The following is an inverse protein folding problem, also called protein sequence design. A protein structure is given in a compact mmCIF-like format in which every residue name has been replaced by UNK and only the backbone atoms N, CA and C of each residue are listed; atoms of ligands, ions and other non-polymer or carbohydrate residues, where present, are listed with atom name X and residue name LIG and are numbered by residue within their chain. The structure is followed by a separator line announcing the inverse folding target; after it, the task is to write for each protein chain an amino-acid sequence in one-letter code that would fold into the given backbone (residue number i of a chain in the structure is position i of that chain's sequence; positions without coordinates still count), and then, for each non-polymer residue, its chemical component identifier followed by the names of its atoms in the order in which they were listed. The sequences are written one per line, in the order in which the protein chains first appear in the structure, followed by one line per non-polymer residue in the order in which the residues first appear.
data_IF_321450565323
#
_entry.id   IF_321450565323
#
_cell.length_a   1.000
_cell.length_b   1.000
_cell.length_c   1.000
_cell.angle_alpha   90.00
_cell.angle_beta   90.00
_cell.angle_gamma   90.00
#
_symmetry.space_group_name_H-M   'P 1'
#
loop_
_entity.id
_entity.type
_entity.pdbx_description
1 polymer ?
#
# COMPACT_ATOMS: atom_id res chain seq x y z
N UNK A 1 14.95 1.46 14.58
CA UNK A 1 14.23 1.08 13.12
C UNK A 1 15.03 2.66 12.44
N UNK A 2 15.67 2.54 11.12
CA UNK A 2 16.31 3.21 10.13
C UNK A 2 15.86 3.88 9.46
N UNK A 3 15.91 5.30 8.79
CA UNK A 3 15.43 5.70 7.92
C UNK A 3 15.72 4.85 6.34
N UNK A 4 16.80 3.81 6.56
CA UNK A 4 17.05 3.18 5.28
C UNK A 4 16.02 2.04 5.10
N UNK A 5 15.76 1.44 6.15
CA UNK A 5 14.92 0.26 6.01
C UNK A 5 13.60 0.77 5.95
N UNK A 6 13.02 1.79 6.30
CA UNK A 6 11.77 1.84 5.70
C UNK A 6 11.98 2.47 4.53
N UNK A 7 12.92 3.00 4.04
CA UNK A 7 12.77 3.47 2.55
C UNK A 7 12.92 1.78 1.38
N UNK A 8 13.75 1.11 2.02
CA UNK A 8 13.50 -0.23 1.38
C UNK A 8 12.28 -0.62 1.89
N UNK A 9 11.44 -0.68 2.59
CA UNK A 9 9.93 -1.23 2.63
C UNK A 9 9.25 -0.50 1.95
N UNK A 10 9.18 0.92 1.46
CA UNK A 10 8.06 1.27 0.41
C UNK A 10 8.58 1.14 -0.31
N UNK A 11 10.01 0.92 -1.15
CA UNK A 11 10.06 0.86 -2.35
C UNK A 11 9.78 -0.75 -2.92
N UNK A 12 10.03 -1.82 -1.41
CA UNK A 12 9.59 -2.89 -1.84
C UNK A 12 7.40 -3.03 -1.66
N UNK A 13 6.71 -2.00 -1.34
CA UNK A 13 5.51 -1.81 -1.06
C UNK A 13 5.21 -1.29 -2.49
N UNK A 14 6.02 -0.82 -3.18
CA UNK A 14 5.82 0.47 -4.27
C UNK A 14 5.62 -0.98 -5.43
N UNK A 15 6.80 -1.84 -5.15
CA UNK A 15 7.39 -2.81 -6.15
C UNK A 15 5.86 -4.00 -6.42
N UNK A 16 5.58 -4.18 -5.33
CA UNK A 16 4.20 -5.43 -5.04
C UNK A 16 2.97 -4.75 -5.30
N UNK A 17 2.39 -3.39 -4.90
CA UNK A 17 1.25 -3.18 -5.82
C UNK A 17 1.44 -2.71 -6.92
N UNK A 18 2.12 -2.64 -7.76
CA UNK A 18 2.56 -1.99 -9.22
C UNK A 18 2.42 -3.61 -9.80
N UNK A 19 2.83 -5.08 -9.17
CA UNK A 19 2.69 -6.40 -9.66
C UNK A 19 1.34 -6.55 -9.43
N UNK A 20 0.62 -6.56 -8.72
CA UNK A 20 -1.08 -6.66 -8.15
C UNK A 20 -1.73 -6.05 -9.61
N UNK A 21 -1.28 -4.36 -9.68
CA UNK A 21 -2.42 -3.61 -10.64
C UNK A 21 -1.81 -4.32 -12.04
N UNK A 22 -0.97 -4.44 -12.32
CA UNK A 22 -0.38 -5.00 -13.45
C UNK A 22 -1.10 -6.27 -13.92
N UNK A 23 -0.92 -7.08 -12.73
CA UNK A 23 -2.05 -8.32 -12.80
C UNK A 23 -3.51 -8.24 -13.17
N UNK A 24 -4.50 -7.35 -11.98
CA UNK A 24 -4.90 -6.78 -12.23
C UNK A 24 -5.67 -6.33 -13.73
N UNK A 25 -4.84 -5.86 -14.66
CA UNK A 25 -5.28 -5.82 -15.60
C UNK A 25 -5.73 -6.79 -16.54
N UNK A 26 -5.80 -8.20 -16.16
CA UNK A 26 -6.20 -9.12 -16.96
C UNK A 26 -7.46 -9.38 -16.69
N UNK A 27 -7.97 -8.72 -15.96
CA UNK A 27 -9.37 -9.16 -14.94
C UNK A 27 -10.37 -8.55 -15.96
N UNK A 28 -11.61 -9.42 -16.18
CA UNK A 28 -13.05 -8.46 -17.04
C UNK A 28 -13.56 -7.66 -15.93
N UNK A 29 -14.32 -6.61 -16.37
CA UNK A 29 -15.02 -6.00 -15.32
C UNK A 29 -15.55 -6.37 -14.17
N UNK A 30 -16.46 -7.43 -14.54
CA UNK A 30 -17.59 -8.39 -13.90
C UNK A 30 -16.19 -9.05 -12.71
N UNK A 31 -15.13 -9.54 -13.19
CA UNK A 31 -14.12 -10.18 -12.27
C UNK A 31 -14.11 -9.40 -10.90
N UNK A 32 -13.16 -8.50 -11.75
CA UNK A 32 -12.88 -6.63 -10.55
C UNK A 32 -14.19 -6.66 -9.82
N UNK A 33 -14.75 -6.95 -10.24
CA UNK A 33 -16.39 -6.26 -9.34
C UNK A 33 -17.30 -7.22 -8.60
N UNK A 34 -16.10 -8.73 -9.25
CA UNK A 34 -16.88 -9.87 -8.56
C UNK A 34 -16.78 -10.15 -6.82
N UNK A 35 -17.94 -10.29 -6.09
CA UNK A 35 -17.47 -10.36 -4.75
C UNK A 35 -16.81 -12.22 -4.34
N UNK A 36 -16.10 -11.48 -3.27
CA UNK A 36 -15.66 -12.99 -2.86
C UNK A 36 -14.22 -13.24 -2.60
N UNK A 37 -13.15 -12.40 -2.28
CA UNK A 37 -12.03 -12.78 -2.85
C UNK A 37 -11.48 -12.33 -1.41
N UNK A 38 -11.92 -10.97 -1.19
CA UNK A 38 -10.93 -10.21 -0.07
C UNK A 38 -11.98 -9.65 0.90
N UNK A 39 -11.39 -9.31 2.19
CA UNK A 39 -11.73 -8.80 3.23
C UNK A 39 -12.68 -7.71 2.95
N UNK A 40 -12.53 -6.50 1.96
CA UNK A 40 -13.12 -5.68 1.61
C UNK A 40 -14.36 -6.04 0.41
N UNK A 41 -14.50 -6.57 -0.07
CA UNK A 41 -15.88 -7.28 -0.51
C UNK A 41 -14.97 -7.91 -2.17
N UNK A 42 -14.94 -6.74 -3.49
CA UNK A 42 -14.17 -7.57 -4.56
C UNK A 42 -12.73 -7.11 -4.60
N UNK A 43 -12.20 -7.49 -5.65
CA UNK A 43 -10.53 -6.48 -6.04
C UNK A 43 -10.65 -5.11 -6.35
N UNK A 44 -11.80 -4.82 -6.82
CA UNK A 44 -11.58 -3.47 -7.09
C UNK A 44 -11.86 -2.40 -5.51
N UNK A 45 -12.51 -3.05 -4.51
CA UNK A 45 -12.73 -2.43 -3.32
C UNK A 45 -11.60 -2.67 -2.32
N UNK A 46 -10.93 -3.89 -2.42
CA UNK A 46 -9.83 -3.83 -1.74
C UNK A 46 -8.20 -3.10 -2.21
N UNK A 47 -8.50 -3.53 -3.69
CA UNK A 47 -7.12 -2.16 -4.05
C UNK A 47 -7.57 -0.96 -3.98
N UNK A 48 -8.93 -0.22 -3.87
CA UNK A 48 -9.20 0.90 -3.33
C UNK A 48 -8.52 1.53 -1.87
N UNK A 49 -8.88 0.09 -1.32
CA UNK A 49 -8.74 0.34 0.38
C UNK A 49 -7.30 0.10 0.70
N UNK A 50 -6.01 -0.53 -0.22
CA UNK A 50 -4.80 -0.25 -0.17
C UNK A 50 -4.55 0.95 -0.26
N UNK A 51 -5.09 1.47 -1.56
CA UNK A 51 -4.48 3.03 -1.73
C UNK A 51 -4.94 4.19 -0.88
N UNK A 52 -6.18 3.70 -0.35
CA UNK A 52 -6.92 4.77 0.52
C UNK A 52 -6.33 4.81 2.16
N UNK A 53 -5.90 3.22 2.15
CA UNK A 53 -4.95 3.53 3.78
C UNK A 53 -4.03 4.32 3.25
N UNK A 54 -2.83 4.26 2.31
CA UNK A 54 -1.25 5.29 1.97
C UNK A 54 -2.23 6.19 2.25
N UNK A 55 -2.73 7.05 1.11
CA UNK A 55 -3.17 7.98 1.29
C UNK A 55 -3.66 9.01 3.23
N UNK A 56 -4.35 8.34 3.56
CA UNK A 56 -4.62 8.75 4.51
C UNK A 56 -3.68 8.69 5.97
N UNK A 57 -2.59 7.44 5.99
CA UNK A 57 -1.60 7.72 6.54
C UNK A 57 -0.49 8.82 6.64
N UNK A 58 -0.55 8.94 4.60
CA UNK A 58 0.39 9.67 4.41
C UNK A 58 0.04 11.85 4.87
N UNK A 59 -1.60 11.51 5.23
CA UNK A 59 -1.96 12.66 5.30
C UNK A 59 -2.01 13.17 7.33
N UNK A 60 -1.63 11.61 7.77
CA UNK A 60 -1.59 12.10 9.07
C UNK A 60 -0.34 12.02 9.66
N UNK A 61 0.53 11.57 8.86
CA UNK A 61 2.28 12.05 9.47
C UNK A 61 2.30 13.60 8.78
N UNK A 62 1.55 13.64 7.94
CA UNK A 62 1.87 15.67 7.47
C UNK A 62 0.48 16.91 7.84
N UNK A 63 0.46 15.80 9.57
CA UNK A 63 -0.72 16.64 10.46
C UNK A 63 -2.26 16.68 10.03
N UNK A 64 -2.82 16.16 8.87
CA UNK A 64 -4.49 16.18 8.51
C UNK A 64 -5.08 14.78 8.74
N UNK A 65 -6.09 15.09 9.55
CA UNK A 65 -6.57 13.82 9.99
C UNK A 65 -8.46 13.62 9.25
N UNK A 66 -8.12 13.34 7.77
CA UNK A 66 -9.12 12.71 7.27
C UNK A 66 -10.40 12.15 7.97
N UNK A 67 -11.68 12.17 8.12
CA UNK A 67 -12.78 11.55 8.43
C UNK A 67 -13.11 10.27 8.26
N UNK A 68 -12.76 10.09 6.62
CA UNK A 68 -12.91 8.93 6.14
C UNK A 68 -12.42 8.58 4.77
N UNK A 69 -11.95 7.48 4.54
CA UNK A 69 -11.44 6.74 3.73
C UNK A 69 -11.89 7.12 2.14
N UNK A 70 -11.62 6.62 1.13
CA UNK A 70 -11.81 7.21 -0.55
C UNK A 70 -12.60 6.27 -0.45
N UNK A 71 -13.80 6.84 -1.28
CA UNK A 71 -14.99 5.83 -1.59
C UNK A 71 -14.62 5.05 -2.94
N UNK A 72 -14.91 3.48 -2.75
CA UNK A 72 -14.33 2.26 -4.19
C UNK A 72 -15.73 3.39 -5.07
N UNK A 73 -16.61 3.94 -5.28
CA UNK A 73 -17.53 4.32 -6.04
C UNK A 73 -16.84 5.17 -6.84
N UNK A 74 -16.18 6.08 -6.28
CA UNK A 74 -15.33 7.64 -6.96
C UNK A 74 -14.07 6.62 -7.91
N UNK A 75 -14.12 5.74 -8.12
CA UNK A 75 -12.86 4.72 -9.27
C UNK A 75 -13.57 3.74 -10.34
N UNK A 76 -14.78 3.98 -10.80
CA UNK A 76 -15.07 3.02 -11.59
C UNK A 76 -14.28 2.05 -12.30
N UNK A 77 -13.01 1.90 -12.16
CA UNK A 77 -12.20 1.52 -13.03
C UNK A 77 -10.88 1.21 -12.68
N UNK A 78 -9.91 0.36 -13.22
CA UNK A 78 -8.43 0.05 -12.81
C UNK A 78 -7.72 1.48 -12.95
N UNK A 79 -8.05 1.96 -14.76
CA UNK A 79 -7.60 3.02 -14.87
C UNK A 79 -7.92 4.37 -14.18
N UNK A 80 -8.49 4.37 -13.34
CA UNK A 80 -8.84 5.55 -12.13
C UNK A 80 -8.16 5.19 -11.18
N UNK A 81 -8.11 4.02 -10.94
CA UNK A 81 -7.32 3.05 -9.54
C UNK A 81 -5.69 4.06 -9.86
N UNK A 82 -5.36 3.61 -10.92
CA UNK A 82 -4.08 3.38 -11.22
C UNK A 82 -3.73 5.00 -11.17
N UNK A 83 -4.11 5.74 -12.10
CA UNK A 83 -3.77 7.16 -11.79
C UNK A 83 -4.07 7.99 -10.31
N UNK A 84 -4.92 7.56 -9.77
CA UNK A 84 -5.21 8.01 -8.41
C UNK A 84 -3.73 7.15 -7.50
N UNK A 85 -3.58 5.94 -7.37
CA UNK A 85 -2.22 5.82 -6.80
C UNK A 85 -1.13 5.98 -6.86
N UNK A 86 -0.74 6.03 -8.38
CA UNK A 86 0.56 6.90 -8.91
C UNK A 86 0.82 8.13 -7.93
N UNK A 87 -0.14 9.30 -7.95
CA UNK A 87 -0.18 10.23 -7.43
C UNK A 87 0.49 9.64 -5.60
N UNK A 88 -0.49 9.32 -4.83
CA UNK A 88 -0.37 8.97 -3.65
C UNK A 88 1.00 8.12 -3.64
N UNK A 89 1.39 7.16 -4.02
CA UNK A 89 2.75 6.37 -4.25
C UNK A 89 3.64 7.95 -4.06
N UNK A 90 3.99 8.25 -5.47
CA UNK A 90 5.06 9.83 -5.91
C UNK A 90 4.56 10.46 -4.34
N UNK A 91 4.06 11.05 -4.05
CA UNK A 91 3.96 11.93 -2.45
C UNK A 91 4.31 11.01 -1.21
N UNK A 92 3.90 9.92 -1.36
CA UNK A 92 4.62 8.49 -0.16
C UNK A 92 6.10 8.69 -0.51
N UNK A 93 6.31 8.16 -1.06
CA UNK A 93 7.77 8.26 -1.60
C UNK A 93 9.15 9.48 -1.33
N UNK A 94 8.16 11.22 -1.51
CA UNK A 94 8.74 11.93 -1.20
C UNK A 94 8.89 12.02 0.09
N UNK A 95 7.52 11.74 0.92
CA UNK A 95 7.67 11.92 2.00
C UNK A 95 9.11 10.62 2.78
N UNK A 96 9.09 9.64 2.41
CA UNK A 96 9.73 8.73 3.14
C UNK A 96 11.47 8.98 2.59
N UNK A 97 11.46 9.44 1.55
CA UNK A 97 13.01 9.64 1.20
C UNK A 97 13.47 11.04 1.65
N UNK A 98 12.51 11.71 2.50
CA UNK A 98 13.37 13.11 3.50
C UNK A 98 13.03 12.31 4.65
N UNK A 99 13.46 11.19 5.47
CA UNK A 99 12.82 10.64 6.83
C UNK A 99 14.50 10.72 7.39
N UNK A 100 14.72 11.12 8.50
CA UNK A 100 15.72 10.83 9.61
C UNK A 100 14.96 10.10 10.27
N UNK A 101 16.18 9.57 10.49
CA UNK A 101 16.24 8.37 12.17
C UNK A 101 15.97 8.87 13.18
N UNK A 102 16.31 10.68 13.38
CA UNK A 102 15.39 10.95 14.15
C UNK A 102 13.85 11.74 14.14
N UNK A 103 13.19 11.74 12.74
CA UNK A 103 12.39 11.93 12.97
C UNK A 103 11.42 10.79 12.88
N UNK A 104 11.76 9.56 12.71
CA UNK A 104 11.07 8.16 12.77
C UNK A 104 10.95 8.08 14.46
N UNK A 105 11.25 8.81 15.29
CA UNK A 105 11.48 8.66 16.78
C UNK A 105 10.06 9.92 17.29
N UNK A 106 9.66 10.89 16.62
CA UNK A 106 8.74 11.36 17.24
C UNK A 106 7.59 10.87 17.12
N UNK A 107 6.86 11.60 17.89
CA UNK A 107 5.31 10.77 18.44
C UNK A 107 4.36 11.68 17.38
N UNK A 108 3.58 11.11 16.24
CA UNK A 108 2.57 11.86 15.71
C UNK A 108 1.41 11.63 16.14
N UNK A 109 0.61 12.22 16.36
CA UNK A 109 -0.78 12.50 16.96
C UNK A 109 -1.80 12.55 15.80
N UNK A 110 -2.48 11.66 16.25
CA UNK A 110 -3.50 11.78 14.62
C UNK A 110 -5.33 11.59 15.73
N UNK A 111 -6.57 12.00 14.82
CA UNK A 111 -7.68 11.02 14.62
C UNK A 111 -7.84 10.34 13.73
N UNK A 112 -8.42 8.72 14.25
CA UNK A 112 -8.68 8.09 13.21
C UNK A 112 -10.35 7.86 12.59
N UNK A 113 -11.36 7.56 11.62
CA UNK A 113 -12.11 7.88 10.81
C UNK A 113 -13.22 7.81 11.82
N UNK A 114 -13.28 7.35 13.35
CA UNK A 114 -14.21 7.44 14.53
C UNK A 114 -14.04 8.54 15.38
N UNK A 115 -12.83 9.49 14.64
CA UNK A 115 -12.45 10.97 15.95
C UNK A 115 -12.22 10.58 16.88
N UNK A 116 -11.52 9.36 16.92
CA UNK A 116 -10.55 8.80 18.61
C UNK A 116 -9.03 9.66 18.12
N UNK A 117 -8.85 9.79 19.07
CA UNK A 117 -7.38 10.59 19.48
C UNK A 117 -6.02 8.87 19.55
N UNK A 118 -5.39 8.87 18.65
CA UNK A 118 -4.28 8.11 19.09
C UNK A 118 -2.82 8.73 18.74
N UNK A 119 -1.68 8.25 19.32
CA UNK A 119 -0.65 8.76 19.47
C UNK A 119 0.72 7.53 19.14
N UNK A 120 0.88 7.98 18.48
CA UNK A 120 2.31 6.80 18.37
C UNK A 120 3.81 7.84 17.45
N UNK A 121 5.03 7.07 18.18
CA UNK A 121 6.37 7.06 17.33
C UNK A 121 6.08 6.87 15.98
N UNK A 122 6.30 8.02 14.60
CA UNK A 122 6.34 7.76 13.43
C UNK A 122 6.69 6.35 12.84
N UNK A 123 7.48 6.09 13.16
CA UNK A 123 8.06 4.56 12.58
C UNK A 123 7.43 3.28 13.00
N UNK A 124 6.47 2.99 13.99
CA UNK A 124 5.56 2.41 14.59
C UNK A 124 4.12 2.40 13.46
N UNK A 125 3.80 3.70 12.66
CA UNK A 125 3.00 3.78 11.86
C UNK A 125 3.15 3.85 10.44
N UNK A 126 4.42 3.87 10.06
CA UNK A 126 5.02 3.25 8.73
C UNK A 126 5.21 2.08 8.56
N UNK A 127 5.76 1.26 9.57
CA UNK A 127 5.42 -0.10 9.67
C UNK A 127 4.33 -0.62 9.58
N UNK A 128 3.51 -0.37 10.18
CA UNK A 128 1.86 -0.92 10.66
C UNK A 128 1.31 -0.27 8.82
N UNK A 129 1.08 0.70 8.13
CA UNK A 129 0.86 1.01 6.58
C UNK A 129 1.36 -0.20 6.22
N UNK A 130 2.80 -0.34 5.89
CA UNK A 130 3.40 -1.36 5.00
C UNK A 130 2.87 -2.56 5.20
N UNK A 131 2.23 -3.39 6.99
CA UNK A 131 2.22 -4.61 6.91
C UNK A 131 0.71 -4.25 7.03
N UNK A 132 -0.05 -3.30 6.72
CA UNK A 132 -1.37 -3.72 6.62
C UNK A 132 -1.41 -4.37 4.68
N UNK A 133 -0.53 -3.01 4.32
CA UNK A 133 -0.90 -3.21 2.87
C UNK A 133 -0.13 -4.48 2.08
N UNK A 134 0.53 -5.03 2.87
CA UNK A 134 0.96 -6.90 2.69
C UNK A 134 -0.39 -7.44 3.21
N UNK A 135 -0.83 -7.48 4.25
CA UNK A 135 -2.24 -8.31 4.49
C UNK A 135 -3.53 -8.24 3.41
N UNK A 136 -3.77 -7.17 2.75
CA UNK A 136 -5.12 -6.86 1.82
C UNK A 136 -4.00 -7.19 0.35
N UNK A 137 -2.56 -7.11 0.00
CA UNK A 137 -2.26 -7.49 -1.32
C UNK A 137 -2.18 -9.49 -1.35
N UNK A 138 -1.90 -9.97 -0.55
CA UNK A 138 -2.23 -10.90 -0.05
C UNK A 138 -3.91 -11.57 -0.57
N UNK A 139 -4.90 -10.94 -0.25
CA UNK A 139 -6.20 -11.11 -0.48
C UNK A 139 -6.20 -10.85 -1.77
N UNK A 140 -5.68 -9.71 -2.60
CA UNK A 140 -5.90 -9.58 -4.06
C UNK A 140 -4.87 -10.78 -4.84
N UNK A 141 -3.64 -10.71 -4.51
CA UNK A 141 -3.06 -12.21 -4.81
C UNK A 141 -3.91 -13.48 -5.23
N UNK A 142 -4.47 -13.63 -3.90
CA UNK A 142 -5.65 -14.96 -4.08
C UNK A 142 -6.18 -14.60 -5.08
N UNK A 143 -7.23 -14.03 -4.94
CA UNK A 143 -8.54 -13.33 -5.46
C UNK A 143 -7.72 -13.39 -7.25
N UNK A 144 -6.51 -12.50 -7.86
CA UNK A 144 -6.16 -12.80 -9.09
C UNK A 144 -5.88 -14.32 -9.14
N UNK A 145 -5.26 -15.21 -8.53
CA UNK A 145 -4.92 -16.45 -8.65
C UNK A 145 -6.26 -17.46 -9.30
N UNK A 146 -7.15 -17.35 -8.69
CA UNK A 146 -8.26 -17.72 -8.74
C UNK A 146 -9.22 -17.92 -9.72
N UNK A 147 -8.60 -16.41 -10.44
CA UNK A 147 -9.55 -16.62 -11.57
C UNK A 147 -8.38 -16.46 -13.01
N UNK A 148 -7.39 -17.23 -12.64
CA UNK A 148 -5.90 -17.95 -13.35
C UNK A 148 -5.14 -16.96 -13.99
N UNK A 149 -5.27 -15.53 -12.65
CA UNK A 149 -3.99 -14.73 -13.25
C UNK A 149 -2.80 -14.51 -11.70
N UNK A 150 -2.00 -15.49 -12.21
CA UNK A 150 -1.30 -15.16 -10.76
C UNK A 150 -0.13 -14.00 -10.54
N UNK A 151 -0.31 -13.35 -9.64
CA UNK A 151 0.70 -11.94 -9.55
C UNK A 151 2.42 -12.55 -9.51
N UNK A 152 2.35 -13.70 -9.20
CA UNK A 152 4.12 -14.27 -9.05
C UNK A 152 4.24 -13.80 -7.33
N UNK A 153 5.45 -14.39 -7.29
CA UNK A 153 6.14 -14.18 -6.00
C UNK A 153 6.07 -12.82 -5.81
N UNK A 154 5.16 -12.05 -4.22
CA UNK A 154 5.44 -10.53 -3.26
C UNK A 154 6.47 -10.95 -2.39
N UNK A 155 7.12 -11.65 -2.05
CA UNK A 155 8.02 -11.76 -1.33
C UNK A 155 9.00 -10.42 -0.87
N UNK A 156 9.54 -10.13 -0.04
CA UNK A 156 10.53 -8.38 0.37
C UNK A 156 12.06 -9.17 -0.51
N UNK A 157 12.54 -10.60 -0.29
CA UNK A 157 13.35 -11.59 -0.32
C UNK A 157 13.30 -11.50 -2.34
N UNK A 158 12.53 -11.55 -2.32
CA UNK A 158 12.17 -11.59 -4.23
C UNK A 158 12.65 -9.98 -4.60
N UNK A 159 11.99 -9.33 -4.34
CA UNK A 159 11.80 -7.89 -4.93
C UNK A 159 13.60 -7.32 -4.36
N UNK A 160 14.07 -7.69 -3.35
CA UNK A 160 16.12 -7.51 -3.34
C UNK A 160 16.33 -8.23 -4.26
N UNK A 161 16.22 -9.43 -4.36
CA UNK A 161 17.12 -9.86 -5.63
C UNK A 161 16.78 -9.43 -7.20
N UNK A 162 15.52 -8.93 -7.22
CA UNK A 162 15.08 -8.17 -8.58
C UNK A 162 15.52 -7.13 -8.29
N UNK A 163 15.99 -6.34 -7.55
CA UNK A 163 15.88 -4.74 -7.58
C UNK A 163 16.83 -3.70 -6.85
N UNK A 164 17.47 -4.63 -5.86
CA UNK A 164 18.81 -4.22 -5.06
C UNK A 164 19.84 -5.96 -4.91
N UNK A 165 20.15 -6.26 -5.93
CA UNK A 165 21.22 -7.20 -5.61
C UNK A 165 22.07 -7.32 -5.16
N UNK A 166 22.48 -7.55 -3.81
CA UNK A 166 23.59 -7.72 -3.39
C UNK A 166 24.62 -8.25 -4.01
N UNK A 167 25.58 -7.76 -4.33
CA UNK A 167 26.83 -8.23 -4.84
C UNK A 167 27.76 -9.42 -4.16
N UNK A 168 27.26 -10.96 -4.57
CA UNK A 168 27.08 -12.28 -3.86
C UNK A 168 28.98 -11.62 -4.25
N UNK A 169 29.98 -12.05 -3.30
CA UNK A 169 31.19 -12.40 -3.17
C UNK A 169 30.41 -13.97 -2.58
N UNK A 170 30.96 -14.70 -4.33
CA UNK A 170 31.37 -16.14 -3.54
C UNK A 170 32.20 -16.25 -2.77
#
# INVERSE_FOLDING_TARGET
MTSDLVRTLYRYSAWANARILDTATRLTAEQLSAPGGASEGAVRETLVHIMSAQWIWLARWNGTSHQAMLDARQFPDLGAIRARWDQVEGDTQRFVTGLTDGELARVVEYRNTRGERWAYPLWQQVVHQVNHATQHRSEIALALTRFGHSPGDLDLLVFIDEREPLTRTL
#
